data_IF_765321323394
#
_entry.id   IF_765321323394
#
_cell.length_a   1.000
_cell.length_b   1.000
_cell.length_c   1.000
_cell.angle_alpha   90.00
_cell.angle_beta   90.00
_cell.angle_gamma   90.00
#
_symmetry.space_group_name_H-M   'P 1'
#
loop_
_entity.id
_entity.type
_entity.pdbx_description
1 polymer ?
#
# COMPACT_ATOMS: atom_id res chain seq x y z
N UNK A 1 -29.86 -18.85 16.73
CA UNK A 1 -28.83 -19.06 15.64
C UNK A 1 -28.86 -17.86 14.75
N UNK A 2 -30.06 -17.90 14.19
CA UNK A 2 -29.84 -16.30 13.27
C UNK A 2 -29.51 -15.05 13.97
N UNK A 3 -29.92 -15.09 15.27
CA UNK A 3 -29.19 -13.46 15.50
C UNK A 3 -27.45 -13.40 15.53
N UNK A 4 -26.54 -14.91 14.79
CA UNK A 4 -25.39 -14.99 15.47
C UNK A 4 -24.76 -14.68 14.20
N UNK A 5 -25.91 -15.53 13.27
CA UNK A 5 -25.70 -15.51 11.87
C UNK A 5 -25.76 -14.38 11.24
N UNK A 6 -26.09 -13.28 11.81
CA UNK A 6 -25.92 -11.77 11.36
C UNK A 6 -25.33 -10.35 12.52
N UNK A 7 -24.61 -11.20 12.87
CA UNK A 7 -23.81 -10.43 14.00
C UNK A 7 -22.62 -9.57 13.20
N UNK A 8 -22.28 -10.20 11.48
CA UNK A 8 -21.55 -9.20 10.64
C UNK A 8 -22.13 -8.05 10.14
N UNK A 9 -23.27 -8.55 9.57
CA UNK A 9 -23.95 -7.32 9.16
C UNK A 9 -24.63 -6.82 10.22
N UNK A 10 -25.00 -6.88 11.95
CA UNK A 10 -25.51 -5.89 12.52
C UNK A 10 -23.86 -5.00 13.05
N UNK A 11 -22.96 -5.30 12.52
CA UNK A 11 -21.58 -4.71 12.99
C UNK A 11 -21.22 -3.95 11.79
N UNK A 12 -21.45 -4.63 10.12
CA UNK A 12 -21.19 -3.49 9.32
C UNK A 12 -22.35 -2.54 8.98
N UNK A 13 -23.41 -2.50 9.53
CA UNK A 13 -24.67 -1.29 9.56
C UNK A 13 -24.74 -0.59 11.00
N UNK A 14 -23.49 -0.96 11.59
CA UNK A 14 -23.78 0.01 12.78
C UNK A 14 -24.83 -0.20 13.69
N UNK A 15 -25.68 -0.90 13.90
CA UNK A 15 -26.44 -1.86 14.67
C UNK A 15 -26.47 -1.86 16.21
N UNK A 16 -26.89 -0.31 17.03
CA UNK A 16 -26.93 -0.50 18.45
C UNK A 16 -25.82 0.95 18.36
N UNK A 17 -25.46 1.81 17.40
CA UNK A 17 -24.36 2.59 17.64
C UNK A 17 -24.99 3.37 17.66
N UNK A 18 -26.25 4.11 17.10
CA UNK A 18 -27.06 5.19 16.74
C UNK A 18 -26.80 6.18 18.30
N UNK A 19 -26.37 7.28 17.98
CA UNK A 19 -27.02 8.25 19.32
C UNK A 19 -28.26 8.64 19.24
N UNK A 20 -28.50 8.67 20.55
CA UNK A 20 -30.45 8.50 20.91
C UNK A 20 -31.13 9.77 20.31
N UNK A 21 -30.24 11.02 20.56
CA UNK A 21 -30.97 12.26 19.71
C UNK A 21 -30.11 12.76 18.87
N UNK A 22 -30.06 13.04 17.74
CA UNK A 22 -29.14 13.64 16.65
C UNK A 22 -30.39 15.09 16.00
N UNK A 23 -29.95 16.32 16.15
CA UNK A 23 -30.94 17.18 15.83
C UNK A 23 -30.51 16.98 13.94
N UNK A 24 -31.82 17.74 13.47
CA UNK A 24 -31.70 17.53 12.24
C UNK A 24 -30.60 18.01 11.01
N UNK A 25 -29.79 19.32 11.60
CA UNK A 25 -29.07 19.33 11.15
C UNK A 25 -27.29 18.62 11.56
N UNK A 26 -27.72 18.56 12.33
CA UNK A 26 -26.55 17.23 12.53
C UNK A 26 -26.63 15.91 11.60
N UNK A 27 -27.85 15.43 11.46
CA UNK A 27 -27.81 14.19 10.45
C UNK A 27 -27.46 14.99 9.16
N UNK A 28 -27.99 16.17 8.54
CA UNK A 28 -27.21 16.71 7.72
C UNK A 28 -26.17 16.68 7.06
N UNK A 29 -25.14 17.45 8.41
CA UNK A 29 -23.97 17.77 8.34
C UNK A 29 -22.95 15.88 8.00
N UNK A 30 -23.99 15.00 8.97
CA UNK A 30 -23.29 13.59 8.62
C UNK A 30 -23.03 13.17 7.74
N UNK A 31 -24.54 13.59 7.02
CA UNK A 31 -24.23 12.90 5.53
C UNK A 31 -23.44 13.56 4.47
N UNK A 32 -23.11 15.02 4.64
CA UNK A 32 -22.64 15.74 3.63
C UNK A 32 -21.22 15.24 4.40
N UNK A 33 -20.33 14.83 5.26
CA UNK A 33 -19.21 14.48 6.08
C UNK A 33 -18.61 13.61 4.93
N UNK A 34 -19.41 12.52 5.04
CA UNK A 34 -19.97 11.24 4.28
C UNK A 34 -19.43 10.83 3.00
N UNK A 35 -20.45 11.91 2.40
CA UNK A 35 -20.26 12.41 0.62
C UNK A 35 -19.18 12.83 0.48
N UNK A 36 -18.99 13.70 1.04
CA UNK A 36 -17.57 14.58 0.92
C UNK A 36 -16.21 13.46 0.88
N UNK A 37 -16.26 12.66 2.44
CA UNK A 37 -14.62 11.64 2.28
C UNK A 37 -15.23 10.80 1.56
N UNK A 38 -16.53 10.10 1.49
CA UNK A 38 -16.55 9.10 -0.02
C UNK A 38 -15.97 9.62 -1.29
N UNK A 39 -16.47 10.62 -1.94
CA UNK A 39 -15.88 11.21 -3.00
C UNK A 39 -14.26 11.38 -2.72
N UNK A 40 -13.81 12.18 -2.01
CA UNK A 40 -12.14 12.57 -2.19
C UNK A 40 -11.13 11.03 -2.24
N UNK A 41 -11.86 9.95 -1.44
CA UNK A 41 -11.35 8.44 -1.26
C UNK A 41 -11.58 7.83 -2.82
N UNK A 42 -12.95 8.22 -3.74
CA UNK A 42 -13.19 7.96 -4.62
C UNK A 42 -12.41 8.09 -6.30
N UNK A 43 -12.02 9.82 -5.58
CA UNK A 43 -11.31 10.18 -6.82
C UNK A 43 -10.03 10.15 -6.71
N UNK A 44 -8.86 10.27 -5.10
CA UNK A 44 -7.76 9.53 -5.06
C UNK A 44 -7.82 8.03 -5.61
N UNK A 45 -8.91 6.82 -5.33
CA UNK A 45 -8.67 5.65 -5.93
C UNK A 45 -8.55 5.78 -7.04
N UNK A 46 -9.30 6.20 -7.85
CA UNK A 46 -9.36 6.42 -9.12
C UNK A 46 -8.70 7.27 -10.32
N UNK A 47 -7.68 7.83 -9.49
CA UNK A 47 -6.70 8.86 -9.88
C UNK A 47 -5.68 7.86 -10.14
N UNK A 48 -4.84 6.81 -9.14
CA UNK A 48 -4.17 6.31 -8.52
C UNK A 48 -3.90 4.88 -9.73
N UNK A 49 -5.82 4.25 -9.97
CA UNK A 49 -5.74 3.30 -10.98
C UNK A 49 -5.52 3.60 -12.22
N UNK A 50 -5.40 5.07 -12.51
CA UNK A 50 -5.59 5.21 -14.08
C UNK A 50 -4.44 5.93 -14.43
N UNK A 51 -3.65 5.97 -13.54
CA UNK A 51 -1.89 6.22 -13.84
C UNK A 51 -0.88 5.13 -13.58
N UNK A 52 -1.43 4.08 -13.08
CA UNK A 52 -1.07 2.86 -12.71
C UNK A 52 0.62 2.59 -12.74
N UNK A 53 1.39 3.55 -12.45
CA UNK A 53 2.33 3.76 -11.82
C UNK A 53 2.67 4.34 -10.18
N UNK A 54 1.60 4.11 -9.75
CA UNK A 54 1.45 4.61 -8.22
C UNK A 54 1.71 3.61 -7.31
N UNK A 55 2.74 4.51 -6.55
CA UNK A 55 3.43 3.61 -5.51
C UNK A 55 3.52 4.27 -3.99
N UNK A 56 3.41 3.56 -2.62
CA UNK A 56 3.37 3.89 -1.67
C UNK A 56 4.70 4.21 -0.85
N UNK A 57 5.71 3.50 -2.12
CA UNK A 57 7.39 3.51 -1.75
C UNK A 57 7.91 4.49 -1.16
N UNK A 58 7.66 5.82 -1.69
CA UNK A 58 8.27 7.48 -0.99
C UNK A 58 7.87 7.54 0.09
N UNK A 59 6.41 6.96 0.26
CA UNK A 59 5.27 7.41 1.67
C UNK A 59 6.05 6.82 2.80
N UNK A 60 6.44 5.66 2.14
CA UNK A 60 7.00 4.20 3.85
C UNK A 60 8.71 4.59 4.06
N UNK A 61 9.31 4.93 2.68
CA UNK A 61 10.62 5.31 2.64
C UNK A 61 11.22 6.40 3.59
N UNK A 62 10.24 7.52 3.39
CA UNK A 62 10.26 8.74 3.90
C UNK A 62 10.09 8.86 5.81
N UNK A 63 9.57 7.66 5.86
CA UNK A 63 8.87 7.70 7.28
C UNK A 63 9.61 8.16 8.60
N UNK A 64 8.71 9.03 9.70
CA UNK A 64 9.61 9.36 10.52
C UNK A 64 8.91 8.93 11.98
N UNK A 65 9.39 9.25 13.23
CA UNK A 65 8.94 9.10 14.45
C UNK A 65 8.89 7.70 14.77
N UNK A 66 8.37 6.83 16.03
CA UNK A 66 8.88 6.04 16.47
C UNK A 66 8.42 4.67 15.70
N UNK A 67 7.66 4.74 15.00
CA UNK A 67 6.92 3.81 14.27
C UNK A 67 7.90 3.86 12.77
N UNK A 68 8.76 4.47 12.20
CA UNK A 68 9.22 5.15 11.41
C UNK A 68 10.53 3.45 10.55
N UNK A 69 10.88 3.02 11.83
CA UNK A 69 11.53 1.22 10.65
C UNK A 69 10.14 0.39 10.56
N UNK A 70 8.99 0.38 11.16
CA UNK A 70 8.46 -0.77 10.81
C UNK A 70 7.70 -0.25 9.55
N UNK A 71 7.64 0.79 9.39
CA UNK A 71 7.14 1.21 8.15
C UNK A 71 7.82 0.98 6.23
N UNK A 72 9.25 1.85 7.29
CA UNK A 72 10.62 1.13 6.23
C UNK A 72 10.45 -0.33 5.70
N UNK A 73 10.33 -1.33 6.25
CA UNK A 73 10.38 -2.86 6.66
C UNK A 73 8.82 -2.79 5.18
N UNK A 74 8.29 -2.07 5.73
CA UNK A 74 6.66 -2.59 4.20
C UNK A 74 7.08 -2.13 2.87
N UNK A 75 8.41 -1.19 2.47
CA UNK A 75 8.91 -0.78 1.49
C UNK A 75 9.80 -2.15 0.75
N UNK A 76 9.43 -2.39 -0.24
CA UNK A 76 9.84 -3.72 -1.05
C UNK A 76 10.98 -3.54 -1.37
N UNK A 77 11.94 -4.65 -0.69
CA UNK A 77 13.24 -4.89 -0.87
C UNK A 77 14.06 -3.73 -0.05
N UNK A 78 13.69 -2.80 0.90
CA UNK A 78 14.00 -1.37 1.27
C UNK A 78 15.67 -1.55 1.69
N UNK A 79 16.21 -2.46 1.83
CA UNK A 79 17.68 -2.90 2.28
C UNK A 79 18.20 -3.39 1.12
N UNK A 80 18.00 -3.80 -0.22
CA UNK A 80 18.49 -4.06 -1.66
C UNK A 80 18.57 -5.71 -1.37
N UNK A 81 18.41 -6.54 -0.40
CA UNK A 81 18.92 -7.72 -0.60
C UNK A 81 18.56 -8.41 -1.39
N UNK A 82 17.19 -8.25 -2.36
CA UNK A 82 16.62 -8.91 -3.35
C UNK A 82 17.54 -8.81 -4.56
N UNK A 83 17.65 -6.97 -4.95
CA UNK A 83 17.81 -6.60 -6.21
C UNK A 83 19.40 -6.41 -6.14
N UNK A 84 20.50 -6.46 -5.25
CA UNK A 84 21.88 -6.40 -5.07
C UNK A 84 22.55 -8.23 -5.12
N UNK A 85 21.28 -9.35 -5.02
CA UNK A 85 21.38 -10.64 -5.44
C UNK A 85 21.06 -11.13 -6.70
N UNK A 86 22.48 -11.16 -7.68
CA UNK A 86 22.13 -11.58 -8.79
C UNK A 86 21.72 -12.52 -9.54
N UNK A 87 21.88 -13.79 -8.24
CA UNK A 87 21.02 -14.75 -8.60
C UNK A 87 19.61 -14.87 -8.71
N UNK A 88 19.03 -14.39 -7.25
CA UNK A 88 17.67 -14.08 -7.53
C UNK A 88 17.16 -13.16 -8.92
N UNK A 89 17.53 -12.01 -9.02
CA UNK A 89 17.49 -11.35 -10.16
C UNK A 89 17.16 -11.97 -11.51
N UNK A 90 18.26 -13.00 -11.57
CA UNK A 90 18.37 -13.46 -12.97
C UNK A 90 17.10 -14.44 -12.99
N UNK A 91 17.21 -15.48 -11.75
CA UNK A 91 15.89 -16.21 -11.35
C UNK A 91 14.39 -15.70 -12.11
N UNK A 92 14.15 -13.86 -11.34
CA UNK A 92 12.75 -13.76 -11.96
C UNK A 92 12.81 -13.32 -13.34
N UNK A 93 14.12 -12.75 -13.69
CA UNK A 93 13.83 -12.84 -14.92
C UNK A 93 13.57 -13.41 -16.18
N UNK A 94 14.31 -14.78 -15.86
CA UNK A 94 14.32 -15.54 -16.74
C UNK A 94 13.09 -16.33 -16.57
N UNK A 95 11.98 -16.55 -15.52
CA UNK A 95 10.77 -16.83 -15.08
C UNK A 95 10.01 -15.92 -15.57
N UNK A 96 10.39 -14.59 -15.81
CA UNK A 96 9.31 -13.46 -16.55
C UNK A 96 9.37 -13.69 -17.94
N UNK A 97 10.49 -14.17 -18.68
CA UNK A 97 10.73 -13.91 -20.18
C UNK A 97 9.90 -15.32 -20.40
N UNK A 98 10.04 -16.57 -19.90
CA UNK A 98 9.32 -18.06 -19.92
C UNK A 98 7.71 -17.58 -19.96
N UNK A 99 7.22 -16.90 -18.98
CA UNK A 99 5.65 -16.77 -18.97
C UNK A 99 5.26 -15.40 -19.90
N UNK A 100 6.04 -14.16 -19.91
CA UNK A 100 5.59 -13.77 -21.19
C UNK A 100 5.36 -14.24 -22.61
N UNK A 101 6.47 -14.98 -22.57
CA UNK A 101 6.57 -15.40 -24.09
C UNK A 101 5.27 -16.78 -24.39
N UNK A 102 4.73 -17.42 -23.28
CA UNK A 102 3.58 -17.71 -23.19
C UNK A 102 2.58 -17.45 -22.90
N UNK A 103 2.44 -16.26 -22.42
CA UNK A 103 1.19 -14.91 -22.22
C UNK A 103 0.90 -14.45 -23.80
N UNK A 104 1.77 -14.05 -24.99
CA UNK A 104 1.65 -13.78 -26.11
C UNK A 104 1.59 -15.06 -26.99
N UNK A 105 2.46 -15.78 -26.59
CA UNK A 105 2.40 -17.27 -27.85
C UNK A 105 3.54 -16.91 -28.72
N UNK A 106 4.68 -16.22 -28.06
CA UNK A 106 5.96 -16.15 -28.92
C UNK A 106 6.35 -17.13 -30.04
N UNK A 107 6.59 -16.22 -31.61
CA UNK A 107 7.34 -17.49 -32.43
C UNK A 107 8.89 -18.04 -31.75
N UNK A 108 9.66 -18.72 -32.36
CA UNK A 108 10.56 -18.73 -32.42
C UNK A 108 11.80 -17.84 -32.54
N UNK A 109 11.24 -16.84 -33.52
CA UNK A 109 12.09 -15.67 -33.65
C UNK A 109 11.54 -14.82 -32.60
N UNK A 110 10.87 -14.06 -32.17
CA UNK A 110 10.30 -13.68 -31.15
C UNK A 110 11.17 -13.82 -29.79
N UNK A 111 10.75 -15.58 -29.46
CA UNK A 111 11.72 -16.13 -28.24
C UNK A 111 13.31 -16.38 -27.88
N UNK A 112 13.02 -16.18 -29.86
CA UNK A 112 14.84 -15.46 -29.64
C UNK A 112 15.22 -13.80 -29.61
N UNK A 113 14.81 -13.73 -29.38
CA UNK A 113 14.24 -11.73 -29.01
C UNK A 113 14.41 -11.44 -27.68
N UNK A 114 13.30 -12.41 -27.16
CA UNK A 114 13.31 -12.32 -25.63
C UNK A 114 14.85 -12.84 -24.72
N UNK A 115 15.04 -13.64 -25.64
CA UNK A 115 16.38 -14.24 -24.93
C UNK A 115 17.73 -13.13 -24.93
N UNK A 116 17.46 -12.39 -26.26
CA UNK A 116 18.41 -11.30 -26.62
C UNK A 116 18.35 -10.23 -25.14
N UNK A 117 17.08 -9.29 -25.12
CA UNK A 117 17.03 -8.51 -24.21
C UNK A 117 17.09 -9.14 -22.57
N UNK A 118 16.86 -10.70 -22.35
CA UNK A 118 17.38 -10.88 -21.14
C UNK A 118 19.00 -10.64 -21.20
N UNK A 119 19.52 -11.84 -21.83
CA UNK A 119 21.02 -11.43 -22.27
C UNK A 119 22.05 -9.40 -21.67
N UNK A 120 21.04 -8.88 -22.08
CA UNK A 120 21.48 -7.55 -21.97
C UNK A 120 20.87 -6.91 -21.42
N UNK A 121 19.96 -7.45 -20.33
CA UNK A 121 19.46 -6.67 -18.86
C UNK A 121 20.47 -7.86 -17.88
N UNK A 122 21.14 -8.55 -17.91
CA UNK A 122 21.96 -9.32 -17.09
C UNK A 122 23.32 -8.48 -17.17
N UNK A 123 24.15 -8.16 -18.51
CA UNK A 123 24.94 -7.55 -18.61
C UNK A 123 24.89 -6.06 -18.38
N UNK A 124 23.79 -5.42 -18.34
CA UNK A 124 23.88 -4.24 -17.77
C UNK A 124 23.63 -4.23 -16.07
N UNK A 125 23.28 -5.41 -15.66
CA UNK A 125 23.39 -5.25 -14.20
C UNK A 125 24.71 -5.13 -13.37
N UNK A 126 25.03 -6.34 -14.44
CA UNK A 126 26.53 -6.69 -13.99
C UNK A 126 27.56 -5.08 -14.07
N UNK A 127 27.36 -4.48 -14.81
CA UNK A 127 27.89 -3.53 -15.47
C UNK A 127 27.84 -2.48 -14.31
N UNK A 128 26.21 -2.63 -13.96
CA UNK A 128 26.11 -1.52 -12.55
C UNK A 128 26.68 -1.81 -11.32
N UNK A 129 26.70 -2.87 -11.19
CA UNK A 129 27.41 -3.81 -9.64
C UNK A 129 28.74 -3.55 -10.02
N UNK A 130 29.55 -3.59 -10.96
CA UNK A 130 30.36 -3.16 -10.69
C UNK A 130 31.45 -2.03 -10.87
N UNK A 131 30.67 -1.53 -11.31
CA UNK A 131 30.47 0.14 -11.23
C UNK A 131 30.29 0.69 -9.69
N UNK A 132 29.60 0.20 -8.76
CA UNK A 132 29.28 0.49 -7.69
C UNK A 132 29.91 0.02 -6.92
N UNK A 133 30.85 -1.25 -7.02
CA UNK A 133 31.08 -2.37 -5.93
C UNK A 133 31.71 -1.83 -4.59
N UNK A 134 32.54 -0.64 -4.49
CA UNK A 134 32.78 -0.08 -3.03
C UNK A 134 31.49 0.39 -2.46
N UNK A 135 30.49 1.21 -3.09
CA UNK A 135 29.07 1.64 -2.54
C UNK A 135 28.24 0.39 -1.69
N UNK A 136 28.68 -1.01 -2.40
CA UNK A 136 27.61 -1.72 -2.22
C UNK A 136 28.66 -2.26 -1.67
N UNK A 137 29.88 -2.49 -1.09
CA UNK A 137 30.45 -3.09 -0.10
C UNK A 137 30.54 -2.59 1.17
N UNK A 138 30.71 -1.13 1.12
CA UNK A 138 30.49 -0.70 2.19
C UNK A 138 29.16 -0.34 3.00
N UNK A 139 27.82 -0.25 2.18
CA UNK A 139 27.16 -0.76 2.35
C UNK A 139 26.72 -2.12 3.05
N UNK A 140 26.84 -3.33 2.53
CA UNK A 140 27.38 -4.39 3.39
C UNK A 140 27.69 -4.73 4.85
N UNK A 141 28.65 -4.05 4.65
CA UNK A 141 29.70 -4.13 6.10
C UNK A 141 28.92 -3.07 7.06
N UNK A 142 28.26 -1.88 6.55
CA UNK A 142 27.40 -1.01 6.94
C UNK A 142 25.99 -1.42 7.84
N UNK A 143 25.27 -2.42 7.24
CA UNK A 143 24.34 -3.07 7.68
C UNK A 143 24.85 -4.43 8.50
N UNK A 144 25.66 -4.77 8.23
CA UNK A 144 26.03 -5.95 9.27
C UNK A 144 26.97 -5.61 10.73
N UNK A 145 26.59 -4.31 10.64
CA UNK A 145 27.59 -3.09 11.76
C UNK A 145 25.93 -3.27 12.51
N UNK A 146 25.10 -2.37 12.01
CA UNK A 146 23.44 -2.15 12.42
C UNK A 146 23.29 -3.28 13.07
N UNK A 147 22.96 -4.59 12.57
CA UNK A 147 22.45 -5.62 13.05
C UNK A 147 22.90 -6.13 13.96
N UNK A 148 24.77 -6.05 14.35
CA UNK A 148 25.16 -6.51 15.61
C UNK A 148 24.78 -5.71 16.82
N UNK A 149 24.39 -4.35 16.62
CA UNK A 149 24.20 -3.30 17.16
C UNK A 149 22.81 -3.47 17.77
N UNK A 150 21.78 -4.05 17.11
CA UNK A 150 20.11 -4.00 17.02
C UNK A 150 20.71 -5.23 17.94
N UNK A 151 20.88 -6.60 17.80
CA UNK A 151 21.16 -7.83 18.82
C UNK A 151 21.66 -7.61 20.40
N UNK A 152 22.39 -6.28 20.29
CA UNK A 152 22.79 -6.22 21.85
C UNK A 152 21.92 -5.81 23.09
N UNK A 153 21.29 -6.37 23.38
CA UNK A 153 20.24 -6.07 24.77
C UNK A 153 20.85 -5.18 25.63
N UNK A 154 22.07 -4.51 25.78
CA UNK A 154 22.65 -3.63 27.13
C UNK A 154 22.46 -2.48 26.47
N UNK A 155 22.67 -2.19 24.58
CA UNK A 155 22.14 -0.65 24.35
C UNK A 155 21.01 -0.40 24.01
N UNK A 156 20.11 -1.26 23.72
CA UNK A 156 18.13 -1.34 23.47
C UNK A 156 17.64 -0.88 24.83
N UNK A 157 18.26 0.15 25.87
CA UNK A 157 17.21 0.84 26.86
C UNK A 157 18.53 2.04 27.21
N UNK A 158 19.22 2.50 26.30
CA UNK A 158 20.03 3.82 25.96
C UNK A 158 19.28 4.71 24.98
N UNK A 159 18.01 5.61 24.86
CA UNK A 159 17.97 6.41 24.22
C UNK A 159 18.75 7.35 22.76
N UNK A 160 19.80 7.51 23.69
CA UNK A 160 21.20 8.58 22.90
C UNK A 160 21.61 7.93 21.70
N UNK A 161 21.83 6.34 21.66
CA UNK A 161 22.11 5.21 21.04
C UNK A 161 20.95 5.03 19.90
N UNK A 162 19.97 5.08 20.77
CA UNK A 162 18.79 4.84 19.26
C UNK A 162 18.46 5.99 17.94
N UNK A 163 19.09 7.30 18.38
CA UNK A 163 19.05 8.18 18.19
C UNK A 163 20.73 8.09 16.56
N UNK A 164 21.42 7.63 17.41
CA UNK A 164 22.94 7.15 16.62
C UNK A 164 22.23 5.46 15.49
N UNK A 165 21.53 4.93 15.74
CA UNK A 165 21.51 3.80 14.56
C UNK A 165 20.88 4.38 13.96
N UNK A 166 19.87 5.19 14.08
CA UNK A 166 18.93 5.79 13.09
C UNK A 166 19.45 6.59 11.57
N UNK A 167 20.56 7.21 12.29
CA UNK A 167 21.36 8.29 11.28
C UNK A 167 21.84 7.19 10.66
N UNK A 168 22.95 6.32 11.01
CA UNK A 168 23.96 5.24 10.31
C UNK A 168 22.85 4.79 9.38
N UNK A 169 21.54 4.37 9.56
CA UNK A 169 20.67 3.54 8.61
C UNK A 169 20.22 4.49 7.69
N UNK A 170 20.18 5.66 7.95
CA UNK A 170 19.49 6.77 7.10
C UNK A 170 20.96 7.21 5.60
N UNK A 171 22.28 7.02 6.42
CA UNK A 171 23.71 7.69 5.54
C UNK A 171 23.87 6.11 4.91
N UNK A 172 23.49 4.75 5.36
CA UNK A 172 23.71 3.77 4.66
C UNK A 172 22.75 3.59 3.86
N UNK A 173 21.79 4.10 3.64
CA UNK A 173 20.11 4.16 2.87
C UNK A 173 19.92 4.91 1.44
N UNK A 174 20.82 6.56 2.06
CA UNK A 174 21.28 7.24 1.30
C UNK A 174 22.56 6.83 0.00
N UNK A 175 23.18 6.12 0.71
CA UNK A 175 24.77 5.60 0.07
C UNK A 175 24.48 4.55 -1.14
N UNK A 176 23.05 3.65 -0.52
CA UNK A 176 23.10 2.68 -1.90
C UNK A 176 22.04 2.83 -2.72
N UNK A 177 21.08 4.00 -2.12
CA UNK A 177 19.79 4.24 -3.12
C UNK A 177 19.91 4.79 -4.57
N UNK A 178 21.06 5.19 -5.19
CA UNK A 178 21.43 5.57 -6.28
C UNK A 178 21.87 4.50 -6.97
N UNK A 179 22.83 3.10 -6.54
CA UNK A 179 22.60 2.41 -6.91
C UNK A 179 21.08 1.07 -7.04
N UNK A 180 20.65 1.47 -6.09
CA UNK A 180 19.23 0.38 -6.28
C UNK A 180 18.18 1.23 -7.44
N UNK A 181 18.25 2.49 -6.99
CA UNK A 181 17.69 3.07 -8.74
C UNK A 181 18.24 3.05 -9.79
N UNK A 182 19.06 2.54 -10.28
CA UNK A 182 19.93 2.04 -11.89
C UNK A 182 19.60 0.85 -11.70
N UNK A 183 19.13 0.04 -10.45
CA UNK A 183 18.76 -1.79 -10.83
C UNK A 183 17.34 -1.44 -11.10
N UNK A 184 16.73 -0.82 -10.47
CA UNK A 184 14.97 -0.32 -10.79
C UNK A 184 14.99 -0.51 -12.17
N UNK A 185 15.63 0.83 -12.68
CA UNK A 185 15.68 1.11 -14.33
C UNK A 185 15.80 -0.27 -14.75
N UNK A 186 16.85 -0.94 -14.71
CA UNK A 186 17.20 -1.67 -15.60
C UNK A 186 15.67 -2.92 -15.60
N UNK A 187 15.07 -3.05 -14.56
CA UNK A 187 13.87 -3.99 -14.36
C UNK A 187 12.71 -3.69 -15.18
N UNK A 188 12.43 -2.08 -15.13
CA UNK A 188 11.45 -1.39 -16.20
C UNK A 188 11.94 -1.50 -17.21
N UNK A 189 13.02 -1.04 -17.22
CA UNK A 189 13.91 -1.41 -18.96
C UNK A 189 13.28 -2.53 -20.13
N UNK A 190 13.43 -3.82 -18.75
CA UNK A 190 13.53 -5.08 -19.39
C UNK A 190 12.11 -5.66 -19.69
N UNK A 191 11.00 -5.41 -18.54
CA UNK A 191 9.68 -5.23 -18.52
C UNK A 191 9.28 -4.55 -19.56
N UNK A 192 9.76 -3.70 -20.32
CA UNK A 192 9.21 -2.75 -21.39
C UNK A 192 10.00 -3.70 -22.82
N UNK A 193 10.86 -3.65 -22.67
CA UNK A 193 11.72 -4.68 -24.13
C UNK A 193 10.70 -6.01 -24.24
N UNK A 194 10.53 -6.71 -23.13
CA UNK A 194 9.91 -7.78 -23.27
C UNK A 194 8.48 -7.53 -23.75
N UNK A 195 7.61 -6.93 -23.10
CA UNK A 195 6.41 -6.44 -23.57
C UNK A 195 6.54 -5.91 -25.11
N UNK A 196 7.59 -4.76 -25.72
CA UNK A 196 7.48 -4.65 -26.93
C UNK A 196 8.03 -5.27 -27.86
N UNK A 197 8.37 -7.01 -27.68
CA UNK A 197 8.53 -7.82 -28.86
C UNK A 197 7.03 -8.20 -29.15
N UNK A 198 5.83 -8.24 -28.94
CA UNK A 198 4.79 -8.57 -29.20
C UNK A 198 4.10 -7.67 -30.08
N UNK A 199 3.75 -8.35 -31.46
CA UNK A 199 3.13 -7.70 -32.52
C UNK A 199 1.50 -7.08 -32.04
N UNK A 200 1.26 -6.17 -32.51
CA UNK A 200 0.04 -5.52 -32.50
C UNK A 200 -1.54 -6.16 -32.80
N UNK A 201 -1.27 -7.39 -33.13
CA UNK A 201 -2.25 -8.17 -33.13
C UNK A 201 -2.59 -8.80 -31.45
N UNK A 202 -1.19 -9.77 -30.75
CA UNK A 202 -1.00 -10.12 -29.65
C UNK A 202 -1.50 -9.12 -28.28
N UNK A 203 -1.00 -8.14 -28.51
CA UNK A 203 -1.07 -6.94 -27.92
C UNK A 203 -3.05 -6.42 -27.92
N UNK A 204 -3.59 -6.84 -28.63
CA UNK A 204 -5.22 -6.73 -28.53
C UNK A 204 -5.58 -7.96 -28.50
N UNK A 205 -5.07 -8.75 -27.98
CA UNK A 205 -5.44 -9.92 -27.42
C UNK A 205 -5.38 -9.89 -26.06
N UNK A 206 -4.27 -10.15 -25.57
CA UNK A 206 -3.78 -9.90 -24.40
C UNK A 206 -3.06 -8.91 -23.53
N UNK A 207 -3.50 -7.89 -22.84
CA UNK A 207 -3.07 -6.75 -22.04
C UNK A 207 -1.39 -6.74 -21.83
N UNK A 208 -0.53 -5.94 -21.46
CA UNK A 208 0.80 -6.11 -20.98
C UNK A 208 1.08 -6.94 -19.80
N UNK A 209 2.02 -7.67 -19.88
CA UNK A 209 2.21 -8.62 -18.99
C UNK A 209 3.17 -8.15 -18.17
N UNK A 210 3.13 -8.21 -16.76
CA UNK A 210 3.68 -7.17 -15.30
C UNK A 210 4.95 -8.05 -15.42
N UNK A 211 5.98 -7.21 -14.88
CA UNK A 211 7.25 -8.02 -14.40
C UNK A 211 6.12 -7.68 -12.58
N UNK A 212 6.34 -9.41 -12.46
CA UNK A 212 5.97 -9.28 -11.10
C UNK A 212 7.43 -9.32 -10.17
N UNK A 213 6.87 -8.23 -9.21
CA UNK A 213 8.60 -8.58 -8.14
C UNK A 213 8.24 -9.37 -7.02
N UNK A 214 8.98 -10.36 -6.36
CA UNK A 214 8.97 -11.51 -5.75
C UNK A 214 8.43 -10.79 -4.48
N UNK A 215 7.33 -11.31 -3.73
CA UNK A 215 7.07 -10.94 -2.26
C UNK A 215 8.04 -11.16 -1.38
N UNK A 216 8.57 -10.05 -0.46
CA UNK A 216 9.43 -10.65 0.27
C UNK A 216 8.89 -10.42 1.96
N UNK A 217 8.08 -9.58 2.10
CA UNK A 217 7.24 -9.52 3.52
C UNK A 217 5.87 -9.96 3.24
N UNK A 218 5.13 -10.28 4.33
CA UNK A 218 3.62 -10.56 4.57
C UNK A 218 2.79 -9.24 3.96
N UNK A 219 3.67 -8.06 4.09
CA UNK A 219 2.85 -7.01 3.70
C UNK A 219 4.07 -5.70 3.23
N UNK A 220 4.25 -5.63 1.70
CA UNK A 220 5.20 -5.04 1.53
C UNK A 220 4.71 -3.96 0.30
N UNK A 221 5.15 -2.96 -0.14
CA UNK A 221 4.26 -2.16 -1.46
C UNK A 221 4.41 -3.05 -2.46
N UNK A 222 4.73 -4.19 -2.39
CA UNK A 222 4.73 -4.71 -4.59
C UNK A 222 3.09 -5.19 -4.19
N UNK A 223 2.09 -5.77 -2.67
CA UNK A 223 1.16 -6.08 -2.42
C UNK A 223 0.26 -4.70 -2.22
N UNK A 224 0.87 -3.70 -1.46
CA UNK A 224 0.23 -2.51 -1.22
C UNK A 224 -0.49 -1.39 -2.10
N UNK A 225 0.70 -1.44 -3.45
CA UNK A 225 0.54 -0.43 -4.44
C UNK A 225 -0.53 -1.31 -5.22
N UNK A 226 -0.87 -2.42 -5.05
CA UNK A 226 -2.01 -3.14 -5.99
C UNK A 226 -3.56 -3.00 -5.33
N UNK A 227 -3.37 -3.02 -4.09
CA UNK A 227 -4.64 -3.32 -2.95
C UNK A 227 -5.05 -1.62 -3.02
N UNK A 228 -4.62 -0.68 -2.74
CA UNK A 228 -4.89 0.79 -2.16
C UNK A 228 -5.62 1.25 -3.46
N UNK A 229 -5.51 1.76 -4.67
CA UNK A 229 -6.52 1.55 -5.48
C UNK A 229 -7.73 1.55 -5.49
N UNK A 230 -7.77 -0.18 -5.12
CA UNK A 230 -9.18 -0.78 -5.40
C UNK A 230 -9.70 -0.65 -4.06
N UNK A 231 -9.04 -0.43 -2.43
CA UNK A 231 -9.39 -0.26 -1.52
C UNK A 231 -9.68 1.23 -1.66
N UNK A 232 -9.32 2.24 -1.94
CA UNK A 232 -9.77 3.46 -1.58
C UNK A 232 -11.40 3.60 -2.40
N UNK A 233 -11.60 2.75 -3.97
CA UNK A 233 -12.76 3.20 -4.58
C UNK A 233 -13.64 2.45 -4.20
N UNK A 234 -13.39 1.23 -3.76
CA UNK A 234 -14.44 0.59 -2.94
C UNK A 234 -15.36 0.96 -1.41
N UNK A 235 -14.30 1.30 -0.76
CA UNK A 235 -15.03 2.11 0.70
C UNK A 235 -15.02 3.80 -0.03
N UNK A 236 -14.84 4.18 -1.01
CA UNK A 236 -15.77 5.61 -1.47
C UNK A 236 -16.61 5.32 -1.93
N UNK A 237 -17.01 4.42 -2.88
CA UNK A 237 -18.84 3.74 -3.16
C UNK A 237 -19.17 3.46 -2.04
N UNK A 238 -18.51 2.64 -1.08
CA UNK A 238 -19.42 2.62 0.22
C UNK A 238 -20.06 3.77 1.03
N UNK A 239 -18.96 4.37 1.03
CA UNK A 239 -19.31 5.97 1.37
C UNK A 239 -20.46 6.73 0.70
N UNK A 240 -20.17 7.11 -0.42
CA UNK A 240 -21.35 7.47 -1.28
C UNK A 240 -22.91 7.06 -1.22
N UNK A 241 -22.44 5.72 -1.35
CA UNK A 241 -23.82 5.05 -0.92
C UNK A 241 -24.43 4.75 0.23
N UNK A 242 -23.66 5.42 1.00
CA UNK A 242 -23.79 4.75 2.68
C UNK A 242 -24.44 3.41 2.55
N UNK A 243 -23.48 2.56 1.93
CA UNK A 243 -23.45 0.93 2.79
C UNK A 243 -22.31 0.58 3.11
N UNK A 244 -22.99 -0.06 4.29
CA UNK A 244 -21.76 -0.76 4.98
C UNK A 244 -20.48 0.10 5.95
N UNK A 245 -21.58 1.79 6.02
CA UNK A 245 -21.03 3.30 6.20
C UNK A 245 -19.97 2.56 7.54
N UNK A 246 -20.62 2.02 8.55
CA UNK A 246 -20.00 1.74 9.75
C UNK A 246 -18.38 0.83 10.08
N UNK A 247 -18.51 0.05 8.97
CA UNK A 247 -17.08 -0.59 8.61
C UNK A 247 -16.45 -0.11 8.04
N UNK A 248 -16.55 0.61 6.78
CA UNK A 248 -16.21 1.17 5.68
C UNK A 248 -15.31 2.62 6.41
N UNK A 249 -15.89 3.24 7.04
CA UNK A 249 -15.82 4.45 7.65
C UNK A 249 -14.76 3.70 8.68
N UNK A 250 -14.58 3.06 9.36
CA UNK A 250 -13.83 2.38 10.75
C UNK A 250 -12.67 1.96 9.43
N UNK A 251 -12.43 1.18 8.27
CA UNK A 251 -11.53 1.08 7.91
C UNK A 251 -10.74 2.23 7.29
N UNK A 252 -11.31 3.00 6.60
CA UNK A 252 -10.33 4.25 6.30
C UNK A 252 -9.85 5.06 7.63
N UNK A 253 -10.82 5.07 8.41
CA UNK A 253 -9.94 5.92 9.58
C UNK A 253 -9.02 5.32 10.20
N UNK A 254 -8.89 3.87 10.22
CA UNK A 254 -7.81 3.10 10.66
C UNK A 254 -6.05 3.52 9.27
N UNK A 255 -6.51 2.96 7.92
CA UNK A 255 -5.86 3.53 6.75
C UNK A 255 -5.32 4.87 7.60
N UNK A 256 -5.78 6.50 7.34
CA UNK A 256 -5.60 7.40 7.45
C UNK A 256 -4.68 7.81 8.54
N UNK A 257 -5.03 7.00 10.03
CA UNK A 257 -4.70 6.90 11.05
C UNK A 257 -3.04 6.41 10.92
N UNK A 258 -3.24 5.25 10.28
CA UNK A 258 -1.78 4.51 10.02
C UNK A 258 -0.64 5.55 9.34
N UNK A 259 -1.56 6.18 8.04
CA UNK A 259 -0.89 7.31 7.41
C UNK A 259 -0.27 8.54 8.04
N UNK A 260 -1.09 8.77 9.31
CA UNK A 260 -0.53 10.24 10.31
C UNK A 260 0.44 9.28 10.97
N UNK A 261 0.79 8.05 11.32
CA UNK A 261 1.74 7.40 12.20
C UNK A 261 2.88 7.02 11.64
N UNK A 262 2.71 7.40 10.29
CA UNK A 262 4.04 7.11 9.58
C UNK A 262 4.85 8.53 9.21
N UNK A 263 4.05 9.83 9.37
CA UNK A 263 4.75 11.25 9.39
C UNK A 263 4.90 11.28 11.02
N UNK A 264 5.17 10.64 11.80
CA UNK A 264 4.67 11.20 13.69
C UNK A 264 6.09 11.44 14.05
N UNK A 265 6.16 12.56 14.73
CA UNK A 265 5.34 14.02 14.83
C UNK A 265 5.44 14.91 13.57
N UNK A 266 3.83 14.96 13.15
CA UNK A 266 3.72 16.01 12.31
C UNK A 266 4.49 17.58 11.53
N UNK A 267 5.15 17.30 10.58
CA UNK A 267 5.41 19.22 10.84
C UNK A 267 4.25 19.71 10.24
N UNK A 268 4.52 21.11 10.43
CA UNK A 268 3.69 22.28 10.29
C UNK A 268 4.08 22.36 8.65
N UNK A 269 3.02 22.83 7.76
CA UNK A 269 2.65 23.35 6.36
C UNK A 269 2.74 22.07 5.50
N UNK A 270 2.37 22.76 4.02
CA UNK A 270 2.06 21.68 3.13
C UNK A 270 2.13 19.56 3.35
N UNK A 271 3.83 19.76 3.96
CA UNK A 271 3.76 18.59 4.29
C UNK A 271 3.36 18.12 5.55
N UNK A 272 2.26 18.66 6.15
CA UNK A 272 1.95 18.32 7.37
C UNK A 272 0.96 16.59 7.11
N UNK A 273 0.82 15.97 7.79
CA UNK A 273 0.32 14.59 8.07
C UNK A 273 -0.96 15.10 8.91
N UNK A 274 -1.08 16.73 9.41
CA UNK A 274 -2.42 16.78 10.71
C UNK A 274 -3.93 16.79 10.07
N UNK A 275 -4.05 16.81 8.54
CA UNK A 275 -5.18 16.30 7.69
C UNK A 275 -5.57 15.33 7.85
N UNK A 276 -4.52 14.01 7.85
CA UNK A 276 -4.85 12.47 7.94
C UNK A 276 -5.44 12.51 8.73
N UNK A 277 -4.99 13.32 10.10
CA UNK A 277 -5.80 12.41 11.72
C UNK A 277 -6.81 13.21 11.54
N UNK A 278 -7.25 14.70 11.12
CA UNK A 278 -8.54 15.13 11.38
C UNK A 278 -9.55 14.17 10.32
N UNK A 279 -8.56 13.88 9.24
CA UNK A 279 -9.56 12.58 8.43
C UNK A 279 -10.40 11.66 8.98
N UNK A 280 -9.20 11.14 9.69
CA UNK A 280 -9.18 9.67 10.33
C UNK A 280 -10.50 9.79 11.27
N UNK A 281 -9.84 11.15 12.38
CA UNK A 281 -11.02 10.89 12.93
C UNK A 281 -12.57 11.62 12.50
N UNK A 282 -12.62 12.56 11.68
CA UNK A 282 -14.03 12.30 11.01
C UNK A 282 -14.39 10.55 10.49
N UNK A 283 -13.65 9.75 9.72
CA UNK A 283 -13.51 8.73 10.15
C UNK A 283 -14.44 8.12 10.92
N UNK A 284 -14.33 8.04 12.23
CA UNK A 284 -14.38 7.73 13.28
C UNK A 284 -15.81 8.15 13.98
N UNK A 285 -15.83 9.18 13.54
CA UNK A 285 -17.21 9.67 13.94
C UNK A 285 -18.48 9.15 13.41
N UNK A 286 -18.02 8.84 11.96
CA UNK A 286 -19.04 8.37 10.75
C UNK A 286 -18.95 6.78 11.20
N UNK A 287 -18.26 6.23 11.41
CA UNK A 287 -18.32 4.87 12.12
C UNK A 287 -19.39 4.64 13.32
N UNK A 288 -18.67 5.10 14.40
CA UNK A 288 -19.42 5.35 15.09
C UNK A 288 -20.77 5.66 15.60
N UNK A 289 -21.70 7.13 14.66
CA UNK A 289 -22.73 7.61 14.56
C UNK A 289 -23.21 6.69 13.53
N UNK A 290 -23.29 5.61 12.92
CA UNK A 290 -23.88 4.84 11.89
C UNK A 290 -24.85 5.79 10.72
N UNK A 291 -23.86 6.67 10.40
CA UNK A 291 -23.86 7.59 9.72
C UNK A 291 -24.79 7.05 8.16
N UNK A 292 -24.73 6.20 7.59
CA UNK A 292 -25.25 5.38 6.41
C UNK A 292 -26.72 5.21 6.67
N UNK A 293 -27.19 5.23 7.74
CA UNK A 293 -29.08 4.61 8.09
C UNK A 293 -29.56 6.17 7.98
N UNK A 294 -28.71 6.87 7.79
CA UNK A 294 -29.31 8.51 7.43
C UNK A 294 -28.89 8.86 5.94
N UNK A 295 -30.27 9.08 4.79
CA UNK A 295 -30.12 8.54 3.21
C UNK A 295 -28.88 8.06 2.58
N UNK A 296 -29.11 6.78 3.12
CA UNK A 296 -27.84 5.62 2.45
C UNK A 296 -28.57 4.38 2.57
N UNK A 297 -27.90 3.14 2.16
CA UNK A 297 -28.33 2.04 1.65
C UNK A 297 -28.38 1.52 3.05
N UNK A 298 -27.53 1.47 3.89
CA UNK A 298 -27.75 0.99 5.27
C UNK A 298 -29.14 1.42 5.86
N UNK A 299 -29.57 2.20 5.77
CA UNK A 299 -31.19 2.28 6.30
C UNK A 299 -32.13 1.06 6.27
N UNK A 300 -32.56 0.55 4.90
CA UNK A 300 -33.01 -0.85 4.53
C UNK A 300 -31.98 -1.96 5.22
N UNK A 301 -30.93 -2.04 4.82
CA UNK A 301 -30.20 -3.29 6.16
C UNK A 301 -30.33 -3.43 7.01
N UNK A 302 -30.82 -1.82 8.01
CA UNK A 302 -30.99 -1.82 9.00
C UNK A 302 -32.74 -2.50 9.59
N UNK A 303 -32.96 -2.05 8.77
CA UNK A 303 -35.02 -2.74 8.62
C UNK A 303 -34.99 -4.09 8.78
N UNK A 304 -33.84 -4.80 7.40
CA UNK A 304 -33.77 -6.34 7.80
C UNK A 304 -33.50 -6.60 8.78
N UNK A 305 -32.36 -6.16 9.64
CA UNK A 305 -31.52 -6.69 10.96
C UNK A 305 -33.00 -6.57 11.86
N UNK A 306 -33.39 -5.17 12.07
CA UNK A 306 -34.16 -5.07 13.43
C UNK A 306 -35.28 -5.91 13.26
N UNK A 307 -35.98 -6.34 11.74
CA UNK A 307 -36.86 -7.48 11.71
C UNK A 307 -36.48 -8.55 12.19
N UNK A 308 -35.52 -9.08 11.52
CA UNK A 308 -34.73 -10.50 12.14
C UNK A 308 -34.51 -10.26 13.53
N UNK A 309 -33.60 -9.25 14.35
CA UNK A 309 -32.81 -9.07 15.75
C UNK A 309 -34.00 -8.13 16.63
N UNK A 310 -34.97 -8.22 16.25
CA UNK A 310 -36.17 -7.05 16.93
C UNK A 310 -35.58 -5.53 17.49
N UNK A 311 -36.38 -5.19 18.21
CA UNK A 311 -35.87 -3.77 18.35
C UNK A 311 -34.37 -3.77 18.79
N UNK A 312 -34.21 -2.58 18.94
CA UNK A 312 -32.81 -1.91 19.64
C UNK A 312 -32.54 -1.88 21.04
N UNK A 313 -31.75 -2.91 21.67
CA UNK A 313 -32.07 -2.29 23.15
C UNK A 313 -31.21 -1.45 23.39
N UNK A 314 -30.18 -0.60 22.46
CA UNK A 314 -30.03 0.41 22.81
C UNK A 314 -30.71 2.27 22.96
N UNK A 315 -32.34 1.50 22.22
CA UNK A 315 -33.36 2.40 21.70
C UNK A 315 -34.35 2.49 23.01
N UNK A 316 -34.27 1.47 24.07
CA UNK A 316 -35.12 2.03 25.58
C UNK A 316 -34.11 2.36 26.61
#
# INVERSE_FOLDING_TARGET
MAKILLLPLRLAVGYGLSPRILGHIAIVMLVILRITIGYHFLSEGTEKYHQGDWTAKPFFANATGPFAGEFRKMVWDYDGAMRLDMKQTQIVWATYRDAIGEHYGFSEEQNAEAQRNYAEAVEQYEYVTELNANEIEEFQLGVGRVEKLDSDPVRDGVSSLGGQRETVRRELTKLITPTLDQIDMIWENYETAQNQIATDEQIARHPPYRLVRPRIAMMDTSLIDVIIPYFDIALGWCLILGLFTSVASLALGVFLFSVFLSQFPPTTGPGSSNYQLIESLACFVLAATGAGRFAGLDFFLHLIVRKVCGPDEAAR
#
